data_IF_625329505025
#
_entry.id   IF_625329505025
#
_cell.length_a   1.000
_cell.length_b   1.000
_cell.length_c   1.000
_cell.angle_alpha   90.00
_cell.angle_beta   90.00
_cell.angle_gamma   90.00
#
_symmetry.space_group_name_H-M   'P 1'
#
loop_
_entity.id
_entity.type
_entity.pdbx_description
1 polymer ?
#
# COMPACT_ATOMS: atom_id res chain seq x y z
N UNK A 1 -16.20 -9.67 -0.70
CA UNK A 1 -16.49 -8.39 -1.64
C UNK A 1 -18.04 -7.94 -1.71
N UNK A 2 -18.26 -7.00 -1.82
CA UNK A 2 -20.02 -6.44 -2.32
C UNK A 2 -19.99 -6.78 -3.81
N UNK A 3 -21.37 -5.63 -4.13
CA UNK A 3 -21.50 -5.58 -5.38
C UNK A 3 -20.44 -4.24 -5.94
N UNK A 4 -20.31 -3.87 -5.06
CA UNK A 4 -18.87 -2.77 -5.98
C UNK A 4 -17.20 -3.01 -5.26
N UNK A 5 -17.48 -4.14 -5.87
CA UNK A 5 -15.71 -4.36 -5.52
C UNK A 5 -15.46 -4.10 -4.11
N UNK A 6 -16.26 -3.71 -2.43
CA UNK A 6 -15.63 -3.01 -1.71
C UNK A 6 -15.51 -4.39 -0.81
N UNK A 7 -14.42 -4.60 -0.16
CA UNK A 7 -14.13 -5.24 1.39
C UNK A 7 -15.46 -5.26 2.02
N UNK A 8 -15.56 -6.77 2.12
CA UNK A 8 -16.70 -6.89 3.32
C UNK A 8 -16.49 -7.84 4.82
N UNK A 9 -15.11 -8.68 4.55
CA UNK A 9 -14.96 -9.45 5.36
C UNK A 9 -13.34 -9.24 4.87
N UNK A 10 -12.21 -9.82 6.02
CA UNK A 10 -11.09 -10.16 6.21
C UNK A 10 -10.46 -10.83 7.37
N UNK A 11 -9.61 -11.68 7.09
CA UNK A 11 -9.21 -12.32 8.24
C UNK A 11 -7.23 -11.52 8.66
N UNK A 12 -6.90 -11.39 9.71
CA UNK A 12 -5.93 -11.36 10.21
C UNK A 12 -5.41 -12.52 11.01
N UNK A 13 -4.10 -12.90 11.22
CA UNK A 13 -3.82 -14.04 11.50
C UNK A 13 -2.57 -13.88 12.37
N UNK A 14 -2.58 -13.78 13.89
CA UNK A 14 -1.14 -13.04 14.84
C UNK A 14 -0.49 -14.84 15.07
N UNK A 15 0.91 -14.28 14.61
CA UNK A 15 2.03 -15.64 15.45
C UNK A 15 2.00 -15.48 16.53
N UNK A 16 0.92 -16.08 17.34
CA UNK A 16 1.25 -15.72 19.02
C UNK A 16 3.05 -15.93 19.71
N UNK A 17 3.31 -17.03 19.18
CA UNK A 17 4.97 -17.64 19.61
C UNK A 17 5.80 -16.43 18.91
N UNK A 18 5.40 -14.79 18.56
CA UNK A 18 5.97 -14.00 17.90
C UNK A 18 5.91 -13.06 18.92
N UNK A 19 5.14 -13.22 19.85
CA UNK A 19 4.61 -11.95 20.74
C UNK A 19 5.77 -13.01 22.46
N UNK A 20 5.94 -11.59 22.66
CA UNK A 20 7.17 -11.51 23.75
C UNK A 20 6.11 -11.20 24.65
N UNK A 21 5.98 -12.15 25.84
CA UNK A 21 5.46 -12.35 27.10
C UNK A 21 6.56 -11.97 28.22
N UNK A 22 5.99 -11.68 29.42
CA UNK A 22 6.48 -12.04 30.37
C UNK A 22 6.69 -13.14 31.32
N UNK A 23 7.34 -13.24 32.17
CA UNK A 23 6.66 -14.58 33.31
C UNK A 23 5.40 -14.40 33.81
N UNK A 24 4.91 -13.50 33.85
CA UNK A 24 3.56 -13.16 34.34
C UNK A 24 2.52 -13.03 33.47
N UNK A 25 3.04 -13.74 32.09
CA UNK A 25 1.86 -13.56 31.07
C UNK A 25 1.41 -11.98 30.64
N UNK A 26 2.22 -11.17 31.06
CA UNK A 26 1.73 -9.75 30.49
C UNK A 26 2.63 -9.36 29.06
N UNK A 27 2.77 -8.33 28.35
CA UNK A 27 3.61 -7.64 27.55
C UNK A 27 4.04 -6.42 27.96
N UNK A 28 5.47 -5.65 27.54
CA UNK A 28 5.39 -4.79 27.97
C UNK A 28 4.76 -3.82 27.07
N UNK A 29 4.83 -2.53 27.43
CA UNK A 29 3.96 -1.14 26.75
C UNK A 29 4.42 -1.25 25.05
N UNK A 30 5.99 -1.43 24.93
CA UNK A 30 6.37 -1.49 24.01
C UNK A 30 6.14 -2.56 22.98
N UNK A 31 5.80 -3.44 23.58
CA UNK A 31 5.44 -4.79 22.55
C UNK A 31 3.87 -4.68 22.58
N UNK A 32 3.50 -4.40 23.57
CA UNK A 32 1.72 -4.01 23.03
C UNK A 32 1.53 -2.77 21.96
N UNK A 33 2.28 -1.82 22.31
CA UNK A 33 2.35 -0.68 20.52
C UNK A 33 2.91 -1.76 19.45
N UNK A 34 4.04 -1.96 19.13
CA UNK A 34 4.10 -2.65 18.26
C UNK A 34 3.15 -4.04 17.47
N UNK A 35 2.60 -4.34 18.38
CA UNK A 35 1.06 -5.66 18.15
C UNK A 35 0.57 -4.70 17.25
N UNK A 36 0.19 -3.64 18.07
CA UNK A 36 -1.29 -2.94 17.91
C UNK A 36 -0.69 -1.72 16.31
N UNK A 37 0.64 -1.49 16.44
CA UNK A 37 0.74 -1.01 15.00
C UNK A 37 1.22 -2.11 13.71
N UNK A 38 1.09 -3.34 14.16
CA UNK A 38 0.77 -4.36 13.13
C UNK A 38 -0.29 -4.89 12.98
N UNK A 39 -0.89 -4.69 13.97
CA UNK A 39 -2.76 -4.95 13.71
C UNK A 39 -3.61 -3.84 12.97
N UNK A 40 -2.96 -2.84 12.99
CA UNK A 40 -3.33 -1.56 12.22
C UNK A 40 -2.94 -1.95 10.77
N UNK A 41 -2.03 -2.16 10.76
CA UNK A 41 -0.86 -2.60 9.14
C UNK A 41 -2.28 -3.44 8.00
N UNK A 42 -2.24 -4.68 9.15
CA UNK A 42 -2.80 -5.52 8.60
C UNK A 42 -4.18 -5.63 8.09
N UNK A 43 -4.81 -4.60 9.36
CA UNK A 43 -6.36 -4.11 8.76
C UNK A 43 -6.52 -3.18 7.14
N UNK A 44 -4.98 -2.46 7.29
CA UNK A 44 -5.48 -1.71 5.82
C UNK A 44 -5.21 -2.29 4.65
N UNK A 45 -4.71 -3.63 4.69
CA UNK A 45 -4.15 -4.92 4.05
C UNK A 45 -5.69 -5.28 3.53
N UNK A 46 -6.80 -5.87 4.55
CA UNK A 46 -7.45 -6.32 4.83
C UNK A 46 -9.00 -5.26 3.95
N UNK A 47 -8.75 -3.83 4.21
CA UNK A 47 -9.80 -2.64 3.30
C UNK A 47 -9.10 -2.34 2.14
N UNK A 48 -8.13 -3.18 1.42
CA UNK A 48 -7.67 -3.27 0.25
C UNK A 48 -6.57 -2.20 -0.08
N UNK A 49 -5.86 -1.67 0.78
CA UNK A 49 -4.07 -1.39 0.11
C UNK A 49 -3.27 -2.25 0.18
N UNK A 50 -3.53 -3.22 -1.11
CA UNK A 50 -2.67 -4.32 -1.66
C UNK A 50 -2.72 -3.81 -3.25
N UNK A 51 -1.67 -4.18 -3.88
CA UNK A 51 -1.47 -4.24 -5.37
C UNK A 51 -2.67 -5.40 -6.04
N UNK A 52 -2.67 -5.82 -4.96
CA UNK A 52 -4.22 -6.81 -5.88
C UNK A 52 -5.45 -6.36 -5.90
N UNK A 53 -5.62 -4.72 -5.20
CA UNK A 53 -6.82 -4.62 -4.58
C UNK A 53 -7.14 -3.36 -5.58
N UNK A 54 -5.94 -2.49 -5.71
CA UNK A 54 -6.21 -0.93 -6.07
C UNK A 54 -6.95 -1.12 -7.65
N UNK A 55 -7.37 -1.80 -8.47
CA UNK A 55 -7.95 -2.19 -10.28
C UNK A 55 -9.26 -2.22 -9.41
N UNK A 56 -9.27 -2.34 -7.88
CA UNK A 56 -11.06 -2.50 -7.79
C UNK A 56 -11.60 -0.76 -6.79
N UNK A 57 -10.55 0.04 -7.19
CA UNK A 57 -11.07 1.69 -6.45
C UNK A 57 -11.88 1.88 -7.37
N UNK A 58 -12.51 2.61 -6.17
CA UNK A 58 -14.02 3.56 -6.50
C UNK A 58 -13.21 5.44 -6.58
N UNK A 59 -13.70 6.23 -7.15
CA UNK A 59 -13.99 7.54 -7.50
C UNK A 59 -15.01 7.97 -6.14
N UNK A 60 -14.41 8.30 -5.02
CA UNK A 60 -15.30 9.27 -4.11
C UNK A 60 -16.26 10.06 -4.64
N UNK A 61 -15.68 11.23 -5.69
CA UNK A 61 -16.05 12.27 -6.04
C UNK A 61 -17.60 11.52 -7.02
N UNK A 62 -17.34 10.43 -8.21
CA UNK A 62 -18.06 10.47 -9.01
C UNK A 62 -19.02 9.29 -8.41
N UNK A 63 -18.59 8.52 -7.43
CA UNK A 63 -19.47 6.93 -7.18
C UNK A 63 -19.05 6.12 -8.14
N UNK A 64 -18.03 5.75 -9.10
CA UNK A 64 -17.52 5.13 -10.17
C UNK A 64 -16.30 4.52 -9.91
N UNK A 65 -16.37 3.68 -11.01
CA UNK A 65 -14.87 2.70 -10.58
C UNK A 65 -13.73 3.28 -11.66
N UNK A 66 -12.93 3.56 -10.71
CA UNK A 66 -11.43 3.98 -11.11
C UNK A 66 -11.12 3.05 -12.43
N UNK A 67 -10.91 2.20 -12.45
CA UNK A 67 -10.80 0.94 -13.47
C UNK A 67 -11.95 0.35 -14.02
N UNK A 68 -12.10 0.15 -15.35
CA UNK A 68 -12.62 -0.47 -15.88
C UNK A 68 -12.95 -1.99 -15.85
N UNK A 69 -14.29 -2.49 -15.35
CA UNK A 69 -14.86 -3.87 -14.82
C UNK A 69 -14.31 -4.94 -16.02
N UNK A 70 -14.34 -4.29 -17.62
CA UNK A 70 -13.86 -5.08 -18.19
C UNK A 70 -12.23 -5.45 -18.43
N UNK A 71 -11.99 -6.02 -17.32
CA UNK A 71 -10.85 -6.36 -17.25
C UNK A 71 -9.61 -6.54 -18.19
N UNK A 72 -8.63 -6.04 -18.44
CA UNK A 72 -7.50 -6.23 -19.41
C UNK A 72 -6.31 -6.35 -19.12
N UNK A 73 -5.74 -7.97 -19.11
CA UNK A 73 -4.55 -8.12 -19.42
C UNK A 73 -3.84 -7.36 -19.96
N UNK A 74 -2.59 -6.75 -19.60
CA UNK A 74 -1.48 -6.16 -20.03
C UNK A 74 -0.14 -6.85 -19.65
N UNK A 75 1.30 -6.96 -20.58
CA UNK A 75 2.47 -7.32 -20.66
C UNK A 75 3.23 -6.03 -20.11
N UNK A 76 3.72 -5.88 -19.05
CA UNK A 76 4.52 -4.66 -18.54
C UNK A 76 5.79 -4.83 -17.69
N UNK A 77 6.66 -4.19 -17.89
CA UNK A 77 8.12 -4.19 -17.24
C UNK A 77 7.46 -4.09 -15.61
N UNK A 78 7.37 -4.57 -14.71
CA UNK A 78 7.41 -4.46 -13.22
C UNK A 78 8.54 -3.53 -12.56
N UNK A 79 8.57 -3.01 -11.29
CA UNK A 79 9.26 -2.23 -10.83
C UNK A 79 10.82 -3.23 -10.48
N UNK A 80 10.83 -4.56 -10.33
CA UNK A 80 11.59 -5.21 -10.31
C UNK A 80 12.48 -5.35 -11.72
N UNK A 81 11.75 -5.08 -12.91
CA UNK A 81 12.61 -4.78 -14.18
C UNK A 81 11.95 -6.22 -15.00
N UNK A 82 10.87 -7.32 -14.09
CA UNK A 82 10.72 -8.57 -14.85
C UNK A 82 9.41 -7.96 -15.65
N UNK A 83 9.35 -8.86 -16.72
CA UNK A 83 7.71 -8.85 -17.59
C UNK A 83 7.07 -9.42 -17.11
N UNK A 84 5.95 -9.04 -16.65
CA UNK A 84 4.44 -9.73 -16.32
C UNK A 84 3.41 -9.62 -16.77
N UNK A 85 2.38 -10.23 -17.26
CA UNK A 85 1.06 -9.90 -18.07
C UNK A 85 0.08 -10.16 -16.83
N UNK A 86 -0.13 -9.05 -16.43
CA UNK A 86 -1.11 -8.86 -15.56
C UNK A 86 -2.31 -7.84 -15.60
N UNK A 87 -3.64 -8.01 -14.75
CA UNK A 87 -5.34 -6.70 -14.45
C UNK A 87 -3.97 -5.85 -13.64
N UNK A 88 -4.03 -4.20 -14.44
CA UNK A 88 -3.51 -3.45 -13.55
C UNK A 88 -4.55 -2.30 -13.52
N UNK A 89 -4.72 -1.77 -12.45
CA UNK A 89 -5.03 0.15 -12.22
C UNK A 89 -5.07 0.39 -13.18
N UNK A 90 -6.45 1.12 -13.70
CA UNK A 90 -5.84 2.30 -14.75
C UNK A 90 -5.12 3.20 -14.42
N UNK A 91 -4.30 3.86 -14.80
CA UNK A 91 -3.12 5.41 -15.14
C UNK A 91 -4.06 6.64 -13.93
N UNK A 92 -5.04 6.36 -13.63
CA UNK A 92 -5.86 7.27 -13.28
C UNK A 92 -5.59 6.87 -11.70
N UNK A 93 -5.23 5.75 -11.54
CA UNK A 93 -5.41 5.05 -9.88
C UNK A 93 -3.89 4.94 -9.75
N UNK A 94 -2.90 4.40 -10.13
CA UNK A 94 -1.75 3.78 -10.59
C UNK A 94 -1.03 3.88 -11.85
N UNK A 95 0.29 4.37 -11.86
CA UNK A 95 1.13 4.55 -12.43
C UNK A 95 2.68 4.56 -12.24
N UNK A 96 2.94 4.17 -13.80
CA UNK A 96 4.74 3.42 -13.27
C UNK A 96 5.25 4.70 -13.92
N UNK A 97 6.39 4.93 -13.33
CA UNK A 97 7.60 6.14 -13.81
C UNK A 97 9.37 5.46 -14.05
N UNK A 98 9.92 5.98 -15.14
CA UNK A 98 10.97 5.83 -15.30
C UNK A 98 12.12 6.30 -15.12
N UNK A 99 12.44 6.79 -14.16
CA UNK A 99 13.30 8.06 -13.81
C UNK A 99 14.75 7.91 -14.04
N UNK A 100 15.78 8.51 -14.62
CA UNK A 100 16.98 8.32 -15.12
C UNK A 100 18.45 8.05 -14.52
N UNK A 101 18.21 7.26 -13.18
CA UNK A 101 18.91 6.29 -12.10
C UNK A 101 18.37 4.95 -12.58
N UNK A 102 17.63 4.58 -13.23
CA UNK A 102 17.06 3.29 -14.24
C UNK A 102 16.19 2.71 -13.11
N UNK A 103 15.86 3.29 -11.82
CA UNK A 103 15.36 2.74 -11.06
C UNK A 103 13.83 2.67 -11.58
N UNK A 104 12.72 2.13 -12.22
CA UNK A 104 11.39 1.86 -12.18
C UNK A 104 10.90 2.50 -10.60
N UNK A 105 10.02 2.37 -10.63
CA UNK A 105 8.80 2.99 -9.57
C UNK A 105 7.41 3.00 -10.64
N UNK A 106 6.49 2.38 -9.15
CA UNK A 106 5.02 3.16 -9.20
C UNK A 106 4.50 3.59 -8.13
N UNK A 107 3.67 4.98 -8.42
CA UNK A 107 2.86 5.39 -7.52
C UNK A 107 1.37 5.19 -7.52
N UNK A 108 0.83 5.73 -6.33
CA UNK A 108 -0.69 5.75 -6.42
C UNK A 108 -0.81 7.05 -6.49
N UNK A 109 -1.86 7.72 -7.48
CA UNK A 109 -2.01 8.66 -8.32
C UNK A 109 -3.33 9.40 -8.12
N UNK A 110 -4.05 8.87 -7.32
CA UNK A 110 -5.20 9.77 -7.01
C UNK A 110 -5.35 11.11 -6.25
N UNK A 111 -6.37 11.68 -6.50
CA UNK A 111 -6.42 13.08 -5.74
C UNK A 111 -6.00 12.76 -4.71
N UNK A 112 -6.67 12.82 -3.95
CA UNK A 112 -6.23 12.50 -1.91
C UNK A 112 -4.76 12.25 -2.19
N UNK A 113 -4.12 10.69 -2.33
CA UNK A 113 -2.81 10.87 -1.93
C UNK A 113 -1.80 11.51 -2.92
N UNK A 114 -2.06 12.27 -4.19
CA UNK A 114 -1.22 13.09 -4.56
C UNK A 114 -1.30 14.39 -3.93
N UNK A 115 -2.06 15.20 -3.29
CA UNK A 115 -2.51 15.91 -2.39
C UNK A 115 -1.64 15.68 -0.88
N UNK A 116 -2.09 14.89 -0.71
CA UNK A 116 -1.17 14.77 1.01
C UNK A 116 0.63 14.32 0.17
N UNK A 117 0.65 13.38 -0.46
CA UNK A 117 2.65 13.49 -0.80
C UNK A 117 2.67 14.77 -1.31
N UNK A 118 1.70 15.80 -1.98
CA UNK A 118 2.14 17.16 -2.21
C UNK A 118 2.55 17.92 -0.95
N UNK A 119 2.18 17.76 0.06
CA UNK A 119 1.64 18.54 1.24
C UNK A 119 3.18 18.21 2.44
N UNK A 120 3.42 17.05 2.31
CA UNK A 120 3.95 16.63 2.46
C UNK A 120 5.50 16.88 2.49
N UNK A 121 5.65 16.56 1.20
CA UNK A 121 7.26 16.89 0.76
C UNK A 121 6.97 18.87 0.10
N UNK A 122 6.48 19.28 0.63
CA UNK A 122 5.95 20.78 -0.10
C UNK A 122 6.34 20.89 -1.91
N UNK A 123 6.21 19.78 -2.51
CA UNK A 123 6.72 19.92 -4.14
C UNK A 123 4.98 19.32 -4.85
N UNK A 124 4.55 20.47 -5.27
CA UNK A 124 3.64 20.88 -6.28
C UNK A 124 3.41 19.42 -7.64
N UNK A 125 4.48 19.19 -7.92
CA UNK A 125 5.12 18.74 -9.23
C UNK A 125 4.78 16.89 -8.92
N UNK A 126 4.96 16.76 -7.56
CA UNK A 126 4.36 15.12 -7.53
C UNK A 126 3.55 14.40 -7.84
N UNK A 127 3.42 13.79 -8.95
CA UNK A 127 2.14 12.62 -9.53
C UNK A 127 1.43 11.91 -8.47
N UNK A 128 1.93 11.75 -7.15
CA UNK A 128 1.48 10.71 -6.25
C UNK A 128 2.24 10.44 -4.92
N UNK A 129 1.66 9.27 -4.72
CA UNK A 129 2.84 8.68 -3.29
C UNK A 129 3.90 7.78 -4.01
N UNK A 130 4.84 6.74 -3.79
CA UNK A 130 5.53 6.08 -4.38
C UNK A 130 5.01 4.80 -3.28
N UNK A 131 4.97 3.51 -4.04
CA UNK A 131 5.19 2.10 -3.61
C UNK A 131 6.10 1.81 -3.36
N UNK A 132 6.71 0.51 -2.50
CA UNK A 132 7.87 -0.16 -2.57
C UNK A 132 8.42 -0.71 -3.82
N UNK A 133 9.67 -0.80 -4.44
CA UNK A 133 9.92 -0.93 -5.11
C UNK A 133 10.26 -2.33 -5.36
N UNK A 134 9.43 -3.37 -4.56
CA UNK A 134 10.02 -5.22 -4.70
C UNK A 134 8.45 -5.76 -5.11
N UNK A 135 8.09 -6.57 -5.76
CA UNK A 135 7.21 -7.06 -5.97
C UNK A 135 6.91 -7.73 -4.47
N UNK A 136 5.79 -7.68 -4.08
CA UNK A 136 5.00 -8.24 -2.52
C UNK A 136 4.77 -10.37 -3.07
N UNK A 137 4.45 -10.71 -4.16
CA UNK A 137 4.43 -11.90 -4.67
C UNK A 137 4.89 -11.80 -6.16
N UNK A 138 4.76 -13.23 -6.76
CA UNK A 138 5.41 -13.69 -7.89
C UNK A 138 4.12 -13.14 -8.85
N UNK A 139 3.04 -12.72 -8.69
CA UNK A 139 2.02 -12.05 -9.44
C UNK A 139 1.71 -10.69 -9.15
N UNK A 140 2.45 -10.06 -8.77
CA UNK A 140 2.73 -8.97 -8.28
C UNK A 140 3.43 -7.92 -9.13
N UNK A 141 3.44 -6.76 -9.87
CA UNK A 141 3.99 -5.79 -10.50
C UNK A 141 4.68 -4.68 -9.05
N UNK A 142 4.21 -4.68 -8.34
CA UNK A 142 4.83 -3.58 -7.40
C UNK A 142 4.70 -3.67 -5.82
N UNK A 143 5.08 -3.02 -5.10
CA UNK A 143 5.07 -3.51 -3.54
C UNK A 143 3.45 -3.44 -2.73
N UNK A 144 3.53 -3.63 -1.84
CA UNK A 144 1.59 -3.45 -1.20
C UNK A 144 1.85 -2.57 -0.18
N UNK A 145 2.89 -1.85 0.24
CA UNK A 145 3.16 -0.54 0.82
C UNK A 145 3.71 0.71 0.28
N UNK A 146 4.02 2.17 1.12
CA UNK A 146 4.36 2.82 0.90
C UNK A 146 6.09 2.76 0.93
N UNK A 147 6.52 3.43 -0.29
CA UNK A 147 8.52 3.57 -0.20
C UNK A 147 8.80 3.46 0.56
N UNK A 148 9.27 2.54 2.06
CA UNK A 148 10.01 3.12 3.14
C UNK A 148 10.95 4.27 2.86
N UNK A 149 11.57 4.69 2.10
CA UNK A 149 12.87 5.76 2.23
C UNK A 149 12.09 6.86 2.02
N UNK A 150 10.63 7.04 1.52
CA UNK A 150 10.14 8.10 1.69
C UNK A 150 9.01 8.36 2.87
N UNK A 151 8.29 6.96 3.19
CA UNK A 151 7.52 7.56 3.75
C UNK A 151 7.74 6.45 5.82
N UNK A 152 9.16 6.29 5.82
CA UNK A 152 9.70 5.89 6.37
C UNK A 152 8.54 5.08 7.83
N UNK A 153 8.44 6.45 8.48
CA UNK A 153 7.35 5.92 9.77
C UNK A 153 6.01 5.85 9.44
N UNK A 154 5.54 5.26 8.09
CA UNK A 154 4.25 5.23 8.17
C UNK A 154 3.47 4.46 8.48
N UNK A 155 2.53 3.92 8.84
CA UNK A 155 1.51 2.72 9.76
C UNK A 155 1.81 1.65 8.05
N UNK A 156 2.24 2.12 7.10
CA UNK A 156 2.07 1.29 5.69
C UNK A 156 3.23 1.42 4.69
N UNK A 157 4.33 1.15 5.70
CA UNK A 157 5.47 1.09 4.85
C UNK A 157 5.88 -0.37 5.37
N UNK A 158 6.16 -0.85 4.16
CA UNK A 158 6.85 -2.58 4.81
C UNK A 158 7.54 -2.64 5.82
N UNK A 159 8.01 -2.21 6.51
CA UNK A 159 9.26 -2.29 7.84
C UNK A 159 8.44 -1.50 8.88
N UNK A 160 8.42 -2.50 10.11
CA UNK A 160 7.77 -1.57 10.98
C UNK A 160 8.89 -0.06 11.72
N UNK A 161 8.86 0.72 12.20
CA UNK A 161 10.17 1.56 12.64
C UNK A 161 9.96 1.27 14.14
N UNK A 162 11.50 1.76 14.40
CA UNK A 162 11.41 0.70 15.73
C UNK A 162 11.92 2.37 16.75
N UNK A 163 11.00 3.09 16.52
CA UNK A 163 11.27 4.29 17.01
C UNK A 163 9.75 4.61 17.11
N UNK A 164 9.17 4.76 15.92
CA UNK A 164 7.37 5.68 15.72
C UNK A 164 6.67 4.76 15.05
N UNK A 165 5.29 4.42 14.56
CA UNK A 165 4.55 4.33 13.09
C UNK A 165 3.20 5.27 13.31
N UNK A 166 2.71 5.69 12.39
CA UNK A 166 2.44 6.90 12.39
C UNK A 166 0.95 6.66 11.47
N UNK A 167 -0.10 6.05 11.35
CA UNK A 167 -1.16 6.15 10.38
C UNK A 167 -1.68 7.71 10.34
N UNK A 168 -1.02 7.89 9.10
CA UNK A 168 -1.04 9.38 8.13
C UNK A 168 -2.19 9.25 7.53
N UNK A 169 -2.91 10.57 7.19
CA UNK A 169 -3.63 11.27 6.01
C UNK A 169 -3.24 10.42 4.73
N UNK A 170 -2.27 9.46 4.40
CA UNK A 170 -1.48 9.16 3.29
C UNK A 170 -2.05 7.85 3.57
N UNK A 171 -2.66 7.03 4.36
CA UNK A 171 -3.27 5.26 4.42
C UNK A 171 -4.68 5.67 4.64
N UNK A 172 -4.99 6.60 5.19
CA UNK A 172 -6.31 7.33 5.37
C UNK A 172 -7.66 7.61 4.14
#
# INVERSE_FOLDING_TARGET
FDQFDRPTAGAINFCLSQVQLRSDGTASNAVIDDNVDVAIHEAAHVFGMSSNSYRFFWDPETGSPRTDRDFKSTTITCVDGVQRTLILPDENTMRFFNPDNGKRYASIVTPKVRTVARNQFNCAALAGAQLENQPTGSSSCTGDHWDERLFYPESLSGVISPTTNILSPLTL
#
